data_IF_145608025520
#
_entry.id   IF_145608025520
#
_cell.length_a   1.000
_cell.length_b   1.000
_cell.length_c   1.000
_cell.angle_alpha   90.00
_cell.angle_beta   90.00
_cell.angle_gamma   90.00
#
_symmetry.space_group_name_H-M   'P 1'
#
loop_
_entity.id
_entity.type
_entity.pdbx_description
1 polymer ?
#
# COMPACT_ATOMS: atom_id res chain seq x y z
N UNK A 1 -34.94 23.36 -29.93
CA UNK A 1 -34.43 21.76 -30.64
C UNK A 1 -35.38 20.73 -29.40
N UNK A 2 -36.60 20.16 -29.65
CA UNK A 2 -36.26 18.89 -28.90
C UNK A 2 -35.84 17.89 -29.38
N UNK A 3 -34.76 17.24 -28.62
CA UNK A 3 -34.10 16.00 -28.67
C UNK A 3 -35.08 14.80 -29.06
N UNK A 4 -35.24 14.12 -30.21
CA UNK A 4 -36.21 13.00 -30.00
C UNK A 4 -35.79 11.95 -29.35
N UNK A 5 -36.93 11.35 -28.37
CA UNK A 5 -36.65 10.33 -27.47
C UNK A 5 -35.84 10.44 -25.89
N UNK A 6 -35.98 11.59 -25.86
CA UNK A 6 -35.05 12.00 -24.19
C UNK A 6 -36.18 11.70 -23.51
N UNK A 7 -37.67 11.35 -23.67
CA UNK A 7 -38.02 11.53 -22.58
C UNK A 7 -39.69 10.37 -23.18
N UNK A 8 -40.01 10.22 -24.35
CA UNK A 8 -40.57 9.37 -24.72
C UNK A 8 -39.50 8.18 -25.04
N UNK A 9 -40.08 6.82 -25.21
CA UNK A 9 -39.61 5.86 -25.21
C UNK A 9 -40.02 5.38 -26.87
N UNK A 10 -38.82 5.17 -27.80
CA UNK A 10 -38.95 4.56 -28.88
C UNK A 10 -39.63 3.38 -29.33
N UNK A 11 -40.50 3.64 -30.47
CA UNK A 11 -41.82 2.52 -30.58
C UNK A 11 -40.74 0.82 -31.14
N UNK A 12 -39.51 1.06 -31.02
CA UNK A 12 -39.53 -0.36 -31.36
C UNK A 12 -38.32 -1.14 -30.40
N UNK A 13 -37.83 0.06 -29.27
CA UNK A 13 -37.17 -0.93 -27.75
C UNK A 13 -38.04 -0.56 -27.07
N UNK A 14 -38.85 0.26 -26.89
CA UNK A 14 -39.80 0.64 -25.91
C UNK A 14 -38.91 1.48 -24.36
N UNK A 15 -37.65 1.94 -25.04
CA UNK A 15 -37.06 2.80 -24.01
C UNK A 15 -36.20 3.92 -24.74
N UNK A 16 -36.14 4.79 -23.76
CA UNK A 16 -35.65 6.10 -24.10
C UNK A 16 -33.98 6.21 -24.60
N UNK A 17 -33.41 7.23 -24.84
CA UNK A 17 -32.03 7.01 -25.67
C UNK A 17 -31.13 6.91 -24.34
N UNK A 18 -31.17 7.51 -23.16
CA UNK A 18 -30.18 7.54 -21.96
C UNK A 18 -30.22 5.89 -21.23
N UNK A 19 -31.65 5.75 -21.39
CA UNK A 19 -31.44 4.45 -20.83
C UNK A 19 -31.18 2.99 -21.85
N UNK A 20 -31.01 2.93 -22.97
CA UNK A 20 -29.90 2.48 -23.52
C UNK A 20 -29.00 2.85 -23.56
N UNK A 21 -28.21 4.14 -23.68
CA UNK A 21 -26.44 4.33 -23.31
C UNK A 21 -26.47 3.69 -21.92
N UNK A 22 -26.79 4.28 -20.65
CA UNK A 22 -26.55 2.97 -19.59
C UNK A 22 -26.53 1.80 -19.62
N UNK A 23 -27.33 1.07 -20.13
CA UNK A 23 -27.32 -0.66 -20.47
C UNK A 23 -25.92 -0.70 -21.28
N UNK A 24 -25.76 0.07 -22.39
CA UNK A 24 -24.31 -0.29 -23.12
C UNK A 24 -22.97 0.19 -22.12
N UNK A 25 -23.16 1.00 -21.68
CA UNK A 25 -22.13 1.77 -20.37
C UNK A 25 -22.15 0.50 -19.17
N UNK A 26 -23.21 -0.07 -18.64
CA UNK A 26 -22.61 -0.92 -17.77
C UNK A 26 -22.25 -2.43 -17.85
N UNK A 27 -23.05 -2.84 -19.15
CA UNK A 27 -21.89 -3.79 -20.17
C UNK A 27 -20.70 -4.03 -20.38
N UNK A 28 -20.21 -2.73 -20.49
CA UNK A 28 -18.55 -2.44 -20.52
C UNK A 28 -18.09 -2.36 -19.80
N UNK A 29 -18.97 -2.02 -18.11
CA UNK A 29 -18.28 -1.81 -16.69
C UNK A 29 -18.02 -3.42 -16.48
N UNK A 30 -19.20 -4.15 -16.78
CA UNK A 30 -18.98 -5.66 -16.39
C UNK A 30 -18.37 -6.43 -16.66
N UNK A 31 -17.73 -6.38 -18.14
CA UNK A 31 -16.81 -6.58 -18.74
C UNK A 31 -15.03 -6.17 -18.02
N UNK A 32 -15.14 -4.89 -18.10
CA UNK A 32 -14.09 -4.21 -17.31
C UNK A 32 -13.84 -5.09 -15.78
N UNK A 33 -14.69 -4.89 -15.02
CA UNK A 33 -14.29 -5.49 -13.63
C UNK A 33 -14.44 -7.13 -13.46
N UNK A 34 -15.41 -7.57 -14.32
CA UNK A 34 -14.60 -8.74 -14.70
C UNK A 34 -13.40 -9.95 -15.28
N UNK A 35 -12.98 -8.96 -16.30
CA UNK A 35 -11.34 -8.69 -16.37
C UNK A 35 -10.09 -8.74 -14.81
N UNK A 36 -10.60 -7.71 -14.15
CA UNK A 36 -10.07 -7.65 -12.79
C UNK A 36 -10.27 -8.36 -12.23
N UNK A 37 -11.21 -9.35 -11.97
CA UNK A 37 -11.55 -10.10 -10.79
C UNK A 37 -11.10 -11.49 -11.31
N UNK A 38 -11.27 -11.92 -12.51
CA UNK A 38 -10.26 -12.97 -13.07
C UNK A 38 -8.93 -12.87 -12.96
N UNK A 39 -8.41 -11.47 -13.10
CA UNK A 39 -6.94 -11.21 -12.70
C UNK A 39 -6.56 -11.74 -11.23
N UNK A 40 -7.23 -10.93 -10.58
CA UNK A 40 -6.59 -11.36 -8.77
C UNK A 40 -7.15 -13.14 -8.57
N UNK A 41 -7.82 -13.74 -9.43
CA UNK A 41 -8.32 -14.79 -9.26
C UNK A 41 -6.66 -15.75 -9.85
N UNK A 42 -6.34 -15.50 -11.01
CA UNK A 42 -5.25 -16.35 -11.25
C UNK A 42 -4.06 -15.80 -10.41
N UNK A 43 -3.64 -14.47 -10.62
CA UNK A 43 -3.13 -13.98 -9.59
C UNK A 43 -2.67 -14.63 -7.85
N UNK A 44 -3.83 -14.64 -7.48
CA UNK A 44 -3.78 -15.45 -6.20
C UNK A 44 -3.56 -17.00 -6.17
N UNK A 45 -4.18 -18.07 -7.07
CA UNK A 45 -3.65 -19.41 -7.44
C UNK A 45 -2.47 -19.25 -8.29
N UNK A 46 -1.62 -18.58 -8.52
CA UNK A 46 -0.26 -18.77 -9.36
C UNK A 46 0.29 -17.95 -8.20
N UNK A 47 0.18 -17.85 -7.44
CA UNK A 47 1.49 -17.15 -5.62
C UNK A 47 2.44 -18.20 -5.44
N UNK A 48 3.37 -18.30 -6.03
CA UNK A 48 4.77 -18.87 -5.30
C UNK A 48 4.92 -18.69 -3.68
N UNK A 49 4.43 -17.57 -3.27
CA UNK A 49 4.37 -16.94 -1.83
C UNK A 49 3.39 -17.10 -1.41
N UNK A 50 2.77 -17.02 0.53
CA UNK A 50 1.77 -17.31 1.22
C UNK A 50 0.87 -16.01 0.59
N UNK A 51 -0.10 -16.01 -0.17
CA UNK A 51 -1.21 -14.90 -0.11
C UNK A 51 -1.67 -14.49 0.96
N UNK A 52 -1.62 -13.26 1.08
CA UNK A 52 -1.94 -12.45 2.34
C UNK A 52 -3.55 -12.86 2.60
N UNK A 53 -4.00 -13.44 3.55
CA UNK A 53 -5.42 -14.06 4.00
C UNK A 53 -5.87 -13.36 4.91
N UNK A 54 -7.05 -12.67 5.17
CA UNK A 54 -7.80 -11.87 6.12
C UNK A 54 -6.53 -10.47 6.63
N UNK A 55 -5.79 -9.92 5.97
CA UNK A 55 -5.36 -8.79 6.03
C UNK A 55 -6.08 -7.60 6.54
N UNK A 56 -7.36 -7.57 5.90
CA UNK A 56 -8.50 -6.69 5.47
C UNK A 56 -9.12 -6.53 6.75
N UNK A 57 -9.93 -5.28 7.38
CA UNK A 57 -10.81 -5.27 8.45
C UNK A 57 -11.85 -6.23 7.86
N UNK A 58 -12.69 -7.18 8.00
CA UNK A 58 -13.62 -7.77 7.66
C UNK A 58 -14.99 -7.35 8.35
N UNK A 59 -14.87 -6.55 9.48
CA UNK A 59 -15.85 -5.56 9.95
C UNK A 59 -16.08 -4.04 9.34
N UNK A 60 -15.38 -3.59 9.00
CA UNK A 60 -15.37 -2.04 8.44
C UNK A 60 -15.79 -2.68 6.57
N UNK A 61 -15.28 -3.50 5.99
CA UNK A 61 -15.69 -3.85 5.04
C UNK A 61 -17.22 -3.88 5.15
N UNK A 62 -17.66 -5.12 6.14
CA UNK A 62 -18.95 -5.49 6.31
C UNK A 62 -19.83 -4.28 6.51
N UNK A 63 -19.64 -3.25 7.36
CA UNK A 63 -20.59 -2.61 7.76
C UNK A 63 -20.37 -0.97 6.28
N UNK A 64 -19.03 -1.25 5.58
CA UNK A 64 -19.49 -0.56 4.16
C UNK A 64 -20.09 -0.96 3.61
N UNK A 65 -20.16 -2.36 3.37
CA UNK A 65 -21.25 -3.28 2.76
C UNK A 65 -22.87 -2.89 2.72
N UNK A 66 -23.28 -2.84 4.03
CA UNK A 66 -24.46 -2.02 4.34
C UNK A 66 -24.94 -0.81 4.16
N UNK A 67 -23.73 0.11 4.58
CA UNK A 67 -23.87 1.21 3.98
C UNK A 67 -24.13 1.46 2.50
N UNK A 68 -23.52 0.51 1.39
CA UNK A 68 -23.66 0.87 0.08
C UNK A 68 -25.10 0.20 0.06
N UNK A 69 -25.39 -0.57 0.32
CA UNK A 69 -26.64 -1.35 0.15
C UNK A 69 -27.58 -0.79 0.55
N UNK A 70 -28.05 -0.74 1.79
CA UNK A 70 -28.87 0.64 2.33
C UNK A 70 -29.11 1.74 1.06
N UNK A 71 -27.54 2.31 0.37
CA UNK A 71 -27.99 3.60 -0.23
C UNK A 71 -28.28 3.29 -1.32
N UNK A 72 -28.36 2.30 -1.88
CA UNK A 72 -28.91 1.87 -3.03
C UNK A 72 -30.71 1.92 -3.05
N UNK A 73 -31.26 1.28 -1.69
CA UNK A 73 -32.33 1.41 -1.05
C UNK A 73 -32.99 2.98 -1.35
N UNK A 74 -32.20 4.07 -0.70
CA UNK A 74 -32.64 5.17 -0.90
C UNK A 74 -32.98 5.43 -2.15
N UNK A 75 -31.60 5.49 -3.04
CA UNK A 75 -31.76 6.51 -4.67
C UNK A 75 -33.23 5.66 -5.13
N UNK A 76 -33.52 4.69 -5.05
CA UNK A 76 -35.25 3.96 -5.17
C UNK A 76 -36.39 4.43 -4.59
N UNK A 77 -35.79 5.35 -3.58
CA UNK A 77 -36.93 5.60 -2.63
C UNK A 77 -36.75 7.17 -3.03
N UNK A 78 -35.81 7.49 -3.33
CA UNK A 78 -35.80 8.84 -4.00
C UNK A 78 -36.53 9.02 -5.71
N UNK A 79 -36.56 8.22 -6.78
CA UNK A 79 -36.94 7.92 -7.68
C UNK A 79 -38.66 7.98 -7.24
N UNK A 80 -38.68 7.09 -6.48
CA UNK A 80 -40.42 6.47 -6.25
C UNK A 80 -41.23 7.96 -5.83
N UNK A 81 -40.05 8.72 -4.68
CA UNK A 81 -40.76 9.79 -4.20
C UNK A 81 -40.89 10.80 -5.38
N UNK A 82 -39.89 11.22 -6.59
CA UNK A 82 -40.28 11.90 -7.49
C UNK A 82 -41.79 11.48 -8.38
N UNK A 83 -41.81 10.26 -9.04
CA UNK A 83 -42.97 9.60 -9.27
C UNK A 83 -44.69 10.01 -8.65
N UNK A 84 -44.35 9.55 -7.06
CA UNK A 84 -45.26 10.66 -6.48
C UNK A 84 -45.64 11.97 -6.12
N UNK A 85 -44.29 12.64 -6.79
CA UNK A 85 -44.72 13.95 -6.33
C UNK A 85 -43.98 14.72 -5.30
N UNK A 86 -43.58 13.67 -3.86
CA UNK A 86 -42.94 14.16 -2.93
C UNK A 86 -41.63 14.66 -2.55
N UNK A 87 -41.92 15.65 -3.25
CA UNK A 87 -40.21 16.55 -2.78
C UNK A 87 -39.39 16.58 -2.37
N UNK A 88 -39.91 17.05 -1.32
CA UNK A 88 -39.17 16.63 0.17
C UNK A 88 -38.29 15.79 0.63
N UNK A 89 -39.26 14.36 0.27
CA UNK A 89 -38.89 12.64 0.51
C UNK A 89 -37.96 12.53 -0.40
N UNK A 90 -37.85 12.95 -1.89
CA UNK A 90 -36.80 12.97 -2.55
C UNK A 90 -35.36 13.33 -2.29
N UNK A 91 -35.57 14.65 -1.70
CA UNK A 91 -34.80 15.80 -1.75
C UNK A 91 -33.84 14.88 -0.02
N UNK A 92 -34.42 13.99 1.03
CA UNK A 92 -34.27 13.76 1.51
C UNK A 92 -33.58 12.35 1.56
N UNK A 93 -34.00 11.67 0.73
CA UNK A 93 -33.48 10.21 0.21
C UNK A 93 -32.20 10.28 -0.26
N UNK A 94 -32.09 11.51 -1.36
CA UNK A 94 -30.80 11.82 -2.28
C UNK A 94 -29.66 12.17 -1.62
N UNK A 95 -30.12 12.76 -0.57
CA UNK A 95 -28.77 13.36 0.27
C UNK A 95 -28.59 12.11 1.22
N UNK A 96 -29.27 11.66 1.85
CA UNK A 96 -28.43 10.01 2.40
C UNK A 96 -27.78 9.52 1.44
N UNK A 97 -28.33 9.49 0.31
CA UNK A 97 -27.53 8.49 -0.66
C UNK A 97 -26.19 8.87 -0.87
N UNK A 98 -26.22 10.33 -0.82
CA UNK A 98 -24.41 10.74 -0.98
C UNK A 98 -24.13 11.32 0.34
N UNK A 99 -24.56 11.37 1.21
CA UNK A 99 -23.66 11.22 2.50
C UNK A 99 -23.17 9.59 3.20
N UNK A 100 -24.24 8.14 2.68
CA UNK A 100 -23.76 7.22 2.63
C UNK A 100 -22.26 6.96 1.75
N UNK A 101 -22.16 7.62 0.66
CA UNK A 101 -21.52 7.90 -0.43
C UNK A 101 -19.83 7.97 0.29
N UNK A 102 -20.27 9.57 0.90
CA UNK A 102 -19.44 10.25 1.74
C UNK A 102 -18.36 9.34 3.10
N UNK A 103 -19.25 8.70 3.54
CA UNK A 103 -18.99 7.75 4.78
C UNK A 103 -17.94 6.70 4.12
N UNK A 104 -18.64 5.75 2.69
CA UNK A 104 -17.86 4.75 2.52
C UNK A 104 -16.44 5.42 2.18
N UNK A 105 -16.06 6.30 1.01
CA UNK A 105 -14.98 6.83 1.04
C UNK A 105 -14.35 7.54 1.86
N UNK A 106 -14.84 8.18 3.08
CA UNK A 106 -13.62 8.25 4.58
C UNK A 106 -13.22 6.79 4.82
N UNK A 107 -14.41 6.09 5.14
CA UNK A 107 -14.03 5.00 5.72
C UNK A 107 -13.00 4.22 5.00
N UNK A 108 -13.22 3.86 3.88
CA UNK A 108 -11.73 3.41 2.55
C UNK A 108 -10.21 4.50 2.55
N UNK A 109 -10.61 5.45 3.17
CA UNK A 109 -9.31 6.60 3.16
C UNK A 109 -8.56 6.20 4.29
N UNK A 110 -9.48 5.87 5.28
CA UNK A 110 -8.51 5.27 6.74
C UNK A 110 -7.89 4.19 6.43
N UNK A 111 -8.82 3.15 5.98
CA UNK A 111 -7.54 1.92 5.72
C UNK A 111 -6.82 2.10 4.94
N UNK A 112 -6.73 2.68 4.06
CA UNK A 112 -5.84 3.01 3.02
C UNK A 112 -4.42 3.84 3.47
N UNK A 113 -4.20 4.59 4.75
CA UNK A 113 -3.74 5.79 5.17
C UNK A 113 -3.26 4.40 5.94
N UNK A 114 -4.02 3.55 6.69
CA UNK A 114 -3.17 1.82 8.02
C UNK A 114 -2.41 1.55 7.02
N UNK A 115 -2.58 0.98 5.58
CA UNK A 115 -2.00 0.29 5.03
C UNK A 115 -0.63 0.67 4.27
N UNK A 116 -0.89 2.17 4.11
CA UNK A 116 0.47 2.69 3.95
C UNK A 116 1.69 2.50 4.67
N UNK A 117 1.33 3.31 5.72
CA UNK A 117 2.19 2.78 7.34
C UNK A 117 2.43 1.87 7.96
N UNK A 118 2.19 0.71 7.28
CA UNK A 118 2.27 -0.87 7.49
C UNK A 118 3.38 -1.53 6.54
N UNK A 119 4.30 -2.32 7.38
CA UNK A 119 5.77 -2.85 6.97
C UNK A 119 5.64 -3.85 7.16
N UNK A 120 5.95 -4.91 5.99
CA UNK A 120 6.59 -6.44 6.01
C UNK A 120 7.76 -6.36 5.66
N UNK A 121 8.44 -7.42 6.50
CA UNK A 121 10.32 -7.80 6.35
C UNK A 121 10.18 -9.13 6.60
N UNK A 122 10.63 -9.42 5.06
CA UNK A 122 10.97 -10.75 4.81
C UNK A 122 12.22 -11.50 5.29
N UNK A 123 12.75 -12.13 6.46
CA UNK A 123 14.27 -12.62 6.82
C UNK A 123 14.72 -13.64 5.59
N UNK A 124 16.03 -13.75 5.93
CA UNK A 124 16.49 -14.62 5.26
C UNK A 124 15.99 -16.08 4.87
N UNK A 125 15.37 -17.05 6.24
CA UNK A 125 14.55 -17.81 6.64
C UNK A 125 13.63 -18.22 6.00
N UNK A 126 13.23 -17.53 5.19
CA UNK A 126 11.76 -16.81 4.90
C UNK A 126 10.75 -16.48 5.83
N UNK A 127 10.64 -16.34 6.93
CA UNK A 127 9.83 -15.80 7.98
C UNK A 127 9.58 -14.25 7.51
N UNK A 128 8.09 -13.78 7.75
CA UNK A 128 7.90 -12.45 7.84
C UNK A 128 7.44 -11.92 8.74
N UNK A 129 7.87 -10.80 9.00
CA UNK A 129 7.63 -9.83 10.26
C UNK A 129 6.45 -8.69 9.62
N UNK A 130 5.51 -8.51 10.05
CA UNK A 130 4.64 -7.13 10.10
C UNK A 130 4.68 -6.62 10.94
N UNK A 131 4.73 -5.02 10.72
CA UNK A 131 4.68 -3.72 11.75
C UNK A 131 4.69 -2.59 10.87
N UNK A 132 5.29 -1.86 12.22
CA UNK A 132 5.18 -0.23 11.81
C UNK A 132 6.72 -0.08 12.09
N UNK A 133 7.65 1.15 11.40
CA UNK A 133 8.37 1.89 11.30
C UNK A 133 8.54 3.09 12.15
N UNK A 134 8.58 3.16 13.61
CA UNK A 134 7.63 4.64 14.11
C UNK A 134 8.99 5.51 14.22
N UNK A 135 10.31 4.84 13.93
CA UNK A 135 11.35 6.16 13.45
C UNK A 135 12.21 6.09 11.71
N UNK A 136 11.36 5.38 11.19
CA UNK A 136 11.65 5.00 9.69
C UNK A 136 12.83 3.99 9.48
N UNK A 137 13.56 3.97 8.60
CA UNK A 137 14.60 3.15 8.19
C UNK A 137 15.79 4.07 7.43
N UNK A 138 16.92 4.39 8.33
CA UNK A 138 17.94 5.11 7.52
C UNK A 138 19.45 4.65 7.53
N UNK A 139 20.04 4.34 6.84
CA UNK A 139 21.48 3.44 6.81
C UNK A 139 22.25 4.59 7.17
N UNK A 140 23.06 4.66 8.39
CA UNK A 140 24.21 5.54 8.74
C UNK A 140 25.57 5.53 8.64
N UNK A 141 26.32 6.02 7.77
CA UNK A 141 27.13 5.99 6.80
C UNK A 141 28.47 7.28 7.45
N UNK A 142 29.30 7.01 8.12
CA UNK A 142 30.11 7.86 8.70
C UNK A 142 31.50 7.50 8.08
N UNK A 143 32.62 8.74 8.76
CA UNK A 143 34.01 8.41 8.20
C UNK A 143 34.06 8.96 6.99
N UNK A 144 32.97 9.66 6.02
CA UNK A 144 32.99 9.94 4.97
C UNK A 144 34.19 11.12 4.61
N UNK A 145 34.79 10.65 3.69
CA UNK A 145 36.12 11.89 3.14
C UNK A 145 35.97 12.13 2.00
N UNK A 146 35.38 11.21 0.86
CA UNK A 146 35.63 11.34 -0.37
C UNK A 146 34.10 11.65 -0.80
N UNK A 147 33.48 12.21 -1.72
CA UNK A 147 32.23 12.60 -2.80
C UNK A 147 32.58 12.42 -4.62
N UNK A 148 32.48 11.23 -5.06
CA UNK A 148 32.65 10.88 -6.21
C UNK A 148 31.19 11.62 -7.08
N UNK A 149 31.22 12.83 -8.11
CA UNK A 149 30.32 12.77 -8.85
C UNK A 149 30.21 12.46 -10.27
N UNK A 150 29.50 12.20 -10.37
CA UNK A 150 29.40 11.48 -12.24
C UNK A 150 28.79 12.43 -12.53
N UNK A 151 29.33 13.17 -13.60
CA UNK A 151 28.85 13.97 -14.36
C UNK A 151 28.56 13.70 -15.86
N UNK A 152 27.34 13.46 -16.59
CA UNK A 152 27.01 12.92 -17.70
C UNK A 152 27.28 14.13 -19.06
N UNK A 153 27.73 12.66 -20.12
CA UNK A 153 28.43 13.53 -21.10
C UNK A 153 27.42 13.42 -22.07
N UNK A 154 26.49 12.78 -21.70
CA UNK A 154 24.95 12.72 -22.95
C UNK A 154 23.61 12.84 -21.81
N UNK A 155 22.68 13.93 -22.59
CA UNK A 155 21.49 14.41 -22.10
C UNK A 155 20.57 13.81 -21.29
N UNK A 156 20.97 12.23 -22.04
CA UNK A 156 20.36 10.95 -21.51
C UNK A 156 20.79 9.90 -20.36
N UNK A 157 21.92 10.66 -19.42
CA UNK A 157 22.59 9.87 -18.52
C UNK A 157 22.12 10.86 -17.21
N UNK A 158 21.78 10.48 -16.21
CA UNK A 158 21.33 10.87 -14.53
C UNK A 158 22.49 11.56 -14.50
N UNK A 159 22.74 13.21 -14.38
CA UNK A 159 23.51 13.84 -13.97
C UNK A 159 23.75 13.82 -12.64
N UNK A 160 24.93 13.91 -11.75
CA UNK A 160 24.63 14.23 -10.45
C UNK A 160 24.14 15.59 -9.99
N UNK A 161 23.38 15.69 -9.06
CA UNK A 161 23.24 16.53 -8.26
C UNK A 161 23.28 16.64 -6.55
N UNK A 162 24.50 16.55 -5.93
CA UNK A 162 24.56 15.89 -4.53
C UNK A 162 24.06 17.25 -3.81
N UNK A 163 24.17 18.70 -4.42
CA UNK A 163 23.11 19.71 -3.56
C UNK A 163 22.09 19.23 -3.18
N UNK A 164 21.12 18.84 -3.93
CA UNK A 164 19.65 18.89 -3.65
C UNK A 164 19.09 17.50 -3.27
N UNK A 165 20.12 16.21 -3.86
CA UNK A 165 19.98 14.68 -3.71
C UNK A 165 20.97 14.16 -2.49
N UNK A 166 22.11 14.77 -1.91
CA UNK A 166 22.70 14.36 -1.21
C UNK A 166 22.99 14.63 -0.06
N UNK A 167 23.06 16.13 -0.08
CA UNK A 167 23.54 17.21 0.92
C UNK A 167 22.34 17.41 2.37
N UNK A 168 21.89 16.84 1.82
CA UNK A 168 20.15 17.20 2.61
C UNK A 168 19.92 15.76 4.01
N UNK A 169 20.95 14.90 3.36
CA UNK A 169 21.23 13.39 4.18
C UNK A 169 21.92 13.52 4.92
N UNK A 170 23.05 14.73 5.08
CA UNK A 170 24.07 14.80 6.16
C UNK A 170 23.85 15.64 7.47
N UNK A 171 24.03 14.78 8.39
CA UNK A 171 23.85 14.94 9.86
C UNK A 171 24.92 16.29 10.35
N UNK A 172 24.92 17.30 10.70
CA UNK A 172 25.19 18.30 11.37
C UNK A 172 25.24 19.55 10.15
N UNK A 173 26.72 20.38 10.51
CA UNK A 173 27.12 21.58 8.97
C UNK A 173 27.53 20.96 7.97
N UNK A 174 27.44 20.84 6.45
CA UNK A 174 28.28 21.02 5.54
C UNK A 174 29.12 21.70 5.77
N UNK A 175 30.93 20.43 5.63
CA UNK A 175 32.46 20.91 5.87
C UNK A 175 32.47 21.67 3.89
N UNK A 176 33.46 22.29 4.48
CA UNK A 176 33.85 22.35 2.97
C UNK A 176 34.50 21.83 1.98
N UNK A 177 34.13 21.24 0.82
CA UNK A 177 35.59 20.66 0.30
C UNK A 177 36.32 20.98 -0.40
N UNK A 178 37.40 20.10 -1.16
CA UNK A 178 38.27 20.26 -1.93
C UNK A 178 38.47 19.60 -2.84
N UNK A 179 38.80 20.52 -4.12
CA UNK A 179 38.75 19.59 -5.20
C UNK A 179 40.06 19.06 -6.02
N UNK A 180 40.31 18.51 -6.77
CA UNK A 180 41.51 17.32 -7.24
C UNK A 180 42.36 18.67 -7.37
N UNK A 181 42.03 19.92 -8.00
CA UNK A 181 42.87 21.08 -8.08
C UNK A 181 43.82 21.53 -6.94
N UNK A 182 42.82 21.24 -5.45
CA UNK A 182 43.48 21.61 -4.27
C UNK A 182 42.66 23.22 -3.61
N UNK A 183 41.41 23.36 -5.00
CA UNK A 183 40.30 24.62 -4.48
C UNK A 183 39.78 24.19 -3.14
N UNK A 184 39.71 25.15 -1.92
CA UNK A 184 38.87 24.72 -1.09
C UNK A 184 37.36 25.86 -1.69
N UNK A 185 36.34 24.57 -1.56
CA UNK A 185 35.24 25.25 -1.98
C UNK A 185 33.96 24.97 -1.11
N UNK A 186 32.85 26.28 -0.89
CA UNK A 186 31.13 25.35 -0.49
C UNK A 186 30.83 25.03 -1.31
N UNK A 187 29.86 23.77 -0.93
CA UNK A 187 29.68 22.58 -1.93
C UNK A 187 28.02 23.48 -1.84
N UNK A 188 27.72 24.65 -3.01
CA UNK A 188 26.37 24.96 -3.24
C UNK A 188 26.03 24.72 -5.06
N UNK A 189 24.58 25.34 -5.05
CA UNK A 189 24.25 25.27 -6.73
C UNK A 189 25.25 25.69 -7.28
N UNK A 190 26.03 27.12 -7.26
CA UNK A 190 26.59 27.77 -8.11
C UNK A 190 28.09 26.95 -8.40
N UNK A 191 28.97 27.02 -7.02
CA UNK A 191 29.78 25.68 -7.64
C UNK A 191 29.81 24.57 -7.89
N UNK A 192 28.66 24.72 -7.80
CA UNK A 192 28.37 23.22 -8.28
C UNK A 192 27.84 23.06 -9.72
N UNK A 193 27.54 24.35 -10.47
CA UNK A 193 27.37 24.31 -11.95
C UNK A 193 28.38 24.73 -12.42
N UNK A 194 29.61 25.09 -11.71
CA UNK A 194 30.95 25.72 -12.11
C UNK A 194 31.79 24.46 -12.52
N UNK A 195 31.74 23.48 -11.32
CA UNK A 195 32.37 22.06 -11.51
C UNK A 195 31.55 21.37 -12.37
N UNK A 196 30.69 21.51 -12.65
CA UNK A 196 30.15 20.53 -13.80
C UNK A 196 30.56 20.67 -14.54
N UNK A 197 30.58 22.56 -15.60
CA UNK A 197 30.84 22.84 -16.53
C UNK A 197 32.89 22.37 -17.00
N UNK A 198 32.93 22.70 -15.78
CA UNK A 198 34.48 22.48 -16.22
C UNK A 198 35.12 20.65 -16.84
N UNK A 199 34.17 19.93 -15.73
CA UNK A 199 33.82 18.50 -15.65
C UNK A 199 33.61 18.08 -17.45
N UNK A 200 32.29 18.61 -17.99
CA UNK A 200 31.90 18.42 -19.10
C UNK A 200 33.09 19.25 -19.94
N UNK A 201 33.31 20.25 -20.13
CA UNK A 201 34.49 20.37 -21.02
C UNK A 201 36.05 19.54 -21.38
N UNK A 202 36.04 19.02 -19.73
CA UNK A 202 37.45 17.95 -19.65
C UNK A 202 36.71 16.83 -20.43
N UNK A 203 35.77 16.19 -20.63
CA UNK A 203 35.50 15.12 -20.60
C UNK A 203 35.37 15.27 -22.29
N UNK A 204 34.49 16.73 -23.13
CA UNK A 204 34.45 17.20 -24.20
C UNK A 204 36.02 17.01 -24.82
N UNK A 205 37.11 17.64 -24.47
CA UNK A 205 38.35 17.32 -24.58
C UNK A 205 39.03 16.27 -25.04
N UNK A 206 38.91 15.24 -24.11
CA UNK A 206 38.74 13.90 -24.50
C UNK A 206 38.45 13.34 -25.35
N UNK A 207 37.16 13.58 -25.13
CA UNK A 207 36.46 12.78 -26.74
C UNK A 207 36.87 13.32 -27.77
N UNK A 208 37.38 14.34 -27.71
CA UNK A 208 37.77 14.92 -29.16
C UNK A 208 39.86 14.31 -29.26
N UNK A 209 40.27 14.82 -28.51
CA UNK A 209 41.77 13.96 -28.56
C UNK A 209 41.84 12.27 -28.62
N UNK A 210 40.62 11.48 -28.68
CA UNK A 210 40.93 10.36 -28.21
C UNK A 210 39.58 9.65 -29.96
N UNK A 211 39.13 10.60 -30.48
CA UNK A 211 38.40 10.53 -31.96
C UNK A 211 36.72 9.72 -31.26
N UNK A 212 36.56 9.72 -30.08
CA UNK A 212 35.40 9.12 -29.62
C UNK A 212 34.17 9.64 -30.26
N UNK A 213 33.07 8.87 -31.00
CA UNK A 213 31.78 8.83 -31.57
C UNK A 213 30.92 10.24 -30.31
N UNK A 214 31.39 10.18 -28.73
CA UNK A 214 30.23 10.42 -27.75
C UNK A 214 31.22 10.93 -26.74
N UNK A 215 30.59 11.81 -26.00
CA UNK A 215 31.50 12.34 -24.74
C UNK A 215 31.48 11.39 -23.53
N UNK A 216 32.28 11.22 -23.44
CA UNK A 216 32.47 10.16 -21.83
C UNK A 216 31.40 10.88 -20.79
N UNK A 217 31.25 10.35 -19.35
CA UNK A 217 30.89 10.29 -18.40
C UNK A 217 32.25 10.78 -17.29
N UNK A 218 32.25 11.62 -17.27
CA UNK A 218 33.49 12.34 -16.37
C UNK A 218 33.18 12.45 -14.94
N UNK A 219 33.87 11.51 -13.86
CA UNK A 219 33.99 11.74 -12.43
C UNK A 219 34.65 12.60 -11.84
N UNK A 220 33.99 13.48 -10.91
CA UNK A 220 34.84 14.65 -10.48
C UNK A 220 34.91 13.88 -8.47
N UNK A 221 35.93 13.48 -8.13
CA UNK A 221 36.26 13.36 -7.22
C UNK A 221 36.53 15.49 -5.68
N UNK A 222 35.53 15.31 -4.81
CA UNK A 222 35.96 16.26 -3.61
C UNK A 222 36.45 15.81 -2.71
N UNK A 223 36.85 15.94 -1.53
CA UNK A 223 37.59 15.83 -0.34
C UNK A 223 36.94 16.42 0.54
N UNK A 224 36.19 16.20 1.48
CA UNK A 224 35.50 17.64 2.36
C UNK A 224 36.82 17.65 3.05
N UNK A 225 36.63 18.63 3.97
CA UNK A 225 37.74 19.11 4.69
C UNK A 225 37.42 18.57 6.14
N UNK A 226 36.62 17.78 6.62
CA UNK A 226 36.29 16.88 7.83
C UNK A 226 35.40 16.08 7.74
N UNK A 227 35.13 14.78 8.30
CA UNK A 227 34.58 13.62 8.33
C UNK A 227 33.07 13.60 8.10
N UNK A 228 32.46 12.98 7.14
CA UNK A 228 30.96 13.52 7.05
C UNK A 228 30.07 11.68 7.20
N UNK A 229 29.31 12.60 8.14
CA UNK A 229 27.83 11.51 8.82
C UNK A 229 26.86 11.77 8.20
N UNK A 230 26.45 10.97 7.21
CA UNK A 230 25.13 10.46 6.48
C UNK A 230 23.94 9.54 6.95
N UNK A 231 22.38 10.00 7.24
CA UNK A 231 21.73 9.38 6.91
C UNK A 231 20.54 9.10 6.50
N UNK A 232 20.68 8.13 5.16
CA UNK A 232 20.40 8.26 3.78
C UNK A 232 19.55 6.77 4.16
N UNK A 233 18.04 6.97 3.78
CA UNK A 233 17.21 6.10 3.74
C UNK A 233 17.49 5.00 2.19
N UNK A 234 17.00 4.08 2.60
CA UNK A 234 18.17 2.73 1.52
C UNK A 234 16.99 3.28 0.04
N UNK A 235 15.84 3.57 0.03
CA UNK A 235 15.30 3.93 -1.42
C UNK A 235 16.00 4.84 -1.97
N UNK A 236 17.08 5.94 -1.62
CA UNK A 236 17.56 6.84 -2.64
C UNK A 236 19.18 6.19 -2.79
N UNK A 237 19.59 4.85 -2.57
CA UNK A 237 20.26 4.24 -2.98
C UNK A 237 20.19 3.97 -4.28
N UNK A 238 21.46 3.80 -5.01
CA UNK A 238 21.50 3.04 -6.22
C UNK A 238 20.99 1.12 -6.11
N UNK A 239 21.81 0.78 -5.41
CA UNK A 239 21.83 -0.38 -5.05
C UNK A 239 22.24 -0.89 -3.80
N UNK A 240 21.47 -2.13 -3.05
CA UNK A 240 21.59 -2.35 -1.96
C UNK A 240 22.94 -2.46 -1.43
N UNK A 241 23.76 -1.80 -0.51
CA UNK A 241 25.57 -1.60 0.39
C UNK A 241 25.39 -3.16 0.52
N UNK A 242 26.51 -3.72 0.42
CA UNK A 242 26.83 -5.17 0.93
C UNK A 242 27.33 -4.74 2.23
N UNK A 243 27.26 -6.09 3.28
CA UNK A 243 27.23 -5.68 4.49
C UNK A 243 29.02 -5.23 4.70
N UNK A 244 29.42 -4.74 5.19
CA UNK A 244 30.48 -3.79 5.79
C UNK A 244 31.11 -3.14 4.30
N UNK A 245 30.26 -2.63 3.77
CA UNK A 245 30.79 -1.63 1.96
C UNK A 245 31.06 -0.11 2.74
N UNK A 246 32.34 -0.08 1.89
CA UNK A 246 33.27 1.14 2.35
C UNK A 246 32.52 2.38 1.49
N UNK A 247 31.86 1.74 0.31
CA UNK A 247 31.30 2.55 -1.15
C UNK A 247 29.66 2.42 -0.93
N UNK A 248 28.90 3.53 -0.95
CA UNK A 248 27.63 3.38 -1.85
C UNK A 248 27.65 4.12 -2.63
N UNK A 249 26.52 4.18 -3.62
CA UNK A 249 26.15 4.70 -4.54
C UNK A 249 24.72 5.35 -4.29
N UNK A 250 24.42 6.92 -4.65
CA UNK A 250 23.44 7.31 -4.45
C UNK A 250 22.62 7.24 -6.05
N UNK A 251 21.10 7.54 -6.29
CA UNK A 251 20.65 6.91 -7.19
C UNK A 251 20.87 8.28 -8.69
N UNK A 252 21.12 9.54 -8.44
CA UNK A 252 21.95 10.25 -8.78
C UNK A 252 22.74 10.49 -9.67
N UNK A 253 23.67 8.99 -9.28
CA UNK A 253 25.12 9.31 -9.63
C UNK A 253 26.08 9.39 -8.76
N UNK A 254 25.60 9.93 -8.11
CA UNK A 254 26.92 10.39 -6.43
C UNK A 254 27.25 9.01 -6.10
N UNK A 255 28.54 8.80 -5.82
CA UNK A 255 29.04 7.93 -4.70
C UNK A 255 29.83 8.33 -3.65
N UNK A 256 30.07 8.05 -2.51
CA UNK A 256 30.60 8.23 -1.33
C UNK A 256 31.51 7.27 -0.54
N UNK A 257 32.34 7.50 -0.20
CA UNK A 257 33.44 5.93 0.49
C UNK A 257 33.53 6.97 1.88
N UNK A 258 33.07 5.82 2.89
CA UNK A 258 33.26 5.75 4.39
C UNK A 258 32.93 4.55 5.13
N UNK A 259 32.51 4.35 6.11
CA UNK A 259 32.40 3.38 7.08
C UNK A 259 30.75 3.43 7.56
N UNK A 260 30.23 1.87 7.61
CA UNK A 260 28.53 1.89 7.77
C UNK A 260 28.46 1.95 9.53
N UNK A 261 27.86 3.07 9.93
CA UNK A 261 28.19 3.22 10.68
C UNK A 261 26.71 2.15 11.83
N UNK A 262 25.83 2.41 11.38
CA UNK A 262 24.24 1.62 11.83
C UNK A 262 23.46 1.15 10.32
N UNK A 263 23.24 -0.02 10.32
CA UNK A 263 22.52 -0.68 9.15
C UNK A 263 20.86 -1.19 9.82
N UNK A 264 21.07 -0.89 11.37
CA UNK A 264 19.66 -1.80 11.62
C UNK A 264 18.67 -1.47 11.91
N UNK A 265 17.72 -2.02 11.55
CA UNK A 265 15.92 -1.51 11.09
C UNK A 265 15.40 -1.59 12.48
N UNK A 266 14.81 -0.61 13.17
CA UNK A 266 13.35 -0.82 14.41
C UNK A 266 12.16 -1.14 13.91
N UNK A 267 11.72 -2.46 13.81
CA UNK A 267 10.42 -2.49 13.72
C UNK A 267 9.77 -2.68 14.78
N UNK A 268 8.47 -2.25 14.72
CA UNK A 268 7.58 -2.62 16.07
C UNK A 268 6.66 -3.80 15.55
N UNK A 269 7.03 -4.92 15.95
CA UNK A 269 6.37 -5.73 15.30
C UNK A 269 4.70 -6.15 15.93
N UNK A 270 3.72 -6.22 14.82
CA UNK A 270 2.65 -6.50 15.19
C UNK A 270 2.05 -8.25 14.39
N UNK A 271 3.06 -8.45 13.61
CA UNK A 271 2.76 -10.37 13.12
C UNK A 271 3.63 -10.78 12.53
N UNK A 272 3.69 -12.02 12.78
CA UNK A 272 4.87 -13.08 12.59
C UNK A 272 3.64 -13.42 11.77
N UNK A 273 4.43 -14.44 9.85
CA UNK A 273 4.32 -15.70 9.39
C UNK A 273 4.86 -16.32 8.95
N UNK A 274 4.72 -17.59 9.37
CA UNK A 274 6.04 -18.44 9.23
C UNK A 274 5.51 -19.74 8.29
N UNK A 275 4.63 -19.42 7.47
CA UNK A 275 3.65 -20.23 6.17
C UNK A 275 5.28 -20.43 5.57
N UNK A 276 5.88 -19.68 5.09
CA UNK A 276 6.94 -19.97 3.62
C UNK A 276 8.20 -20.31 4.57
N UNK A 277 8.44 -20.37 6.48
CA UNK A 277 9.33 -20.92 6.61
C UNK A 277 9.75 -22.06 6.39
N UNK A 278 10.80 -22.98 6.01
CA UNK A 278 10.84 -24.26 6.57
C UNK A 278 10.46 -25.12 7.78
N UNK A 279 11.44 -24.48 8.34
CA UNK A 279 11.27 -24.92 9.96
C UNK A 279 11.12 -24.17 11.13
N UNK A 280 9.73 -23.70 11.15
CA UNK A 280 8.89 -23.09 12.22
C UNK A 280 9.46 -22.49 13.35
N UNK A 281 9.98 -23.70 14.02
CA UNK A 281 10.91 -23.49 15.51
C UNK A 281 11.76 -22.83 15.53
N UNK A 282 12.44 -23.04 14.60
CA UNK A 282 13.90 -22.65 14.39
C UNK A 282 14.16 -21.20 13.35
N UNK A 283 12.49 -20.58 13.49
CA UNK A 283 12.81 -19.24 13.11
C UNK A 283 13.70 -18.48 13.56
N UNK A 284 14.20 -17.37 12.66
CA UNK A 284 14.71 -16.65 12.97
C UNK A 284 14.55 -15.38 13.91
N UNK A 285 13.03 -15.30 13.98
CA UNK A 285 12.58 -14.63 14.68
C UNK A 285 12.59 -14.82 16.44
N UNK A 286 12.87 -16.18 16.30
CA UNK A 286 12.74 -16.59 17.63
C UNK A 286 14.05 -16.08 18.32
N UNK A 287 15.19 -16.07 17.44
CA UNK A 287 16.72 -15.67 18.05
C UNK A 287 15.75 -14.42 19.70
N UNK A 288 16.83 -14.89 20.28
CA UNK A 288 17.14 -13.37 21.40
C UNK A 288 17.58 -12.34 21.07
N UNK A 289 18.17 -12.08 20.04
CA UNK A 289 18.31 -10.75 19.07
C UNK A 289 17.38 -10.10 19.07
N UNK A 290 15.93 -10.88 18.47
CA UNK A 290 14.44 -10.32 17.89
C UNK A 290 13.12 -10.43 18.69
N UNK A 291 12.57 -11.66 18.54
CA UNK A 291 11.20 -12.00 19.87
C UNK A 291 12.03 -12.78 20.98
N UNK A 292 12.65 -13.59 20.70
CA UNK A 292 13.37 -14.97 21.54
C UNK A 292 12.38 -16.03 21.91
N UNK A 293 12.31 -16.77 22.79
CA UNK A 293 12.29 -17.52 23.67
C UNK A 293 11.20 -17.75 24.06
N UNK A 294 10.49 -16.27 24.57
CA UNK A 294 9.35 -16.17 25.14
C UNK A 294 7.49 -16.06 24.30
N UNK A 295 8.45 -15.36 22.81
CA UNK A 295 7.45 -15.40 21.92
C UNK A 295 7.42 -16.43 21.40
N UNK A 296 8.31 -17.66 21.17
CA UNK A 296 8.42 -18.63 20.38
C UNK A 296 7.49 -19.71 21.34
N UNK A 297 7.57 -19.94 22.54
CA UNK A 297 6.58 -20.31 23.62
C UNK A 297 5.19 -20.25 23.17
N UNK A 298 4.55 -18.34 23.05
CA UNK A 298 3.17 -18.53 22.99
C UNK A 298 2.86 -19.04 21.67
N UNK A 299 3.69 -18.90 20.51
CA UNK A 299 3.46 -18.98 18.98
C UNK A 299 3.16 -20.89 19.47
N UNK A 300 4.08 -21.08 20.11
CA UNK A 300 3.93 -22.93 19.94
C UNK A 300 2.98 -23.35 20.61
N UNK A 301 2.38 -22.63 21.79
CA UNK A 301 1.10 -22.74 22.29
C UNK A 301 0.09 -22.63 21.54
N UNK A 302 -0.17 -21.35 21.08
CA UNK A 302 -1.17 -21.06 20.08
C UNK A 302 -1.49 -22.55 18.93
N UNK A 303 -0.41 -22.76 18.15
CA UNK A 303 -0.76 -23.53 17.30
C UNK A 303 -0.79 -24.46 17.39
N UNK A 304 -0.68 -25.60 18.76
CA UNK A 304 -0.91 -26.66 19.33
C UNK A 304 -2.09 -26.73 19.79
N UNK A 305 -2.95 -25.38 19.83
CA UNK A 305 -4.20 -24.69 20.15
C UNK A 305 -4.94 -25.45 19.42
N UNK A 306 -4.57 -24.18 18.06
CA UNK A 306 -5.37 -24.43 17.10
C UNK A 306 -5.48 -25.78 16.16
N UNK A 307 -4.34 -26.63 16.14
CA UNK A 307 -4.53 -27.78 15.85
C UNK A 307 -5.33 -28.98 16.77
N UNK A 308 -5.20 -28.84 17.75
CA UNK A 308 -6.18 -29.60 18.64
C UNK A 308 -7.59 -29.08 18.32
N UNK A 309 -8.12 -27.56 18.26
CA UNK A 309 -9.25 -27.48 17.98
C UNK A 309 -9.69 -27.88 16.33
N UNK A 310 -8.62 -27.68 15.46
CA UNK A 310 -8.71 -28.98 14.01
C UNK A 310 -9.49 -30.05 13.92
N UNK A 311 -8.38 -30.40 14.84
CA UNK A 311 -8.63 -31.97 15.09
C UNK A 311 -10.40 -32.85 15.76
N UNK A 312 -10.34 -31.55 17.23
CA UNK A 312 -11.82 -31.63 17.45
C UNK A 312 -12.97 -31.75 16.34
N UNK A 313 -13.07 -30.85 15.48
CA UNK A 313 -13.81 -30.49 14.83
C UNK A 313 -13.97 -31.28 13.43
N UNK A 314 -12.56 -31.99 12.83
CA UNK A 314 -12.51 -32.21 11.76
C UNK A 314 -11.74 -33.61 11.53
N UNK A 315 -11.62 -34.27 12.72
CA UNK A 315 -10.62 -35.07 13.05
C UNK A 315 -11.54 -36.46 12.77
N UNK A 316 -10.79 -37.60 12.17
CA UNK A 316 -11.91 -38.87 11.75
C UNK A 316 -11.13 -39.65 13.02
N UNK A 317 -10.74 -39.62 14.00
CA UNK A 317 -10.49 -40.35 15.07
C UNK A 317 -9.84 -41.46 15.11
N UNK A 318 -9.04 -41.52 13.70
CA UNK A 318 -8.21 -43.06 13.05
C UNK A 318 -6.51 -42.23 13.47
N UNK A 319 -6.64 -40.97 13.52
CA UNK A 319 -5.27 -40.40 13.17
C UNK A 319 -4.72 -39.92 11.70
N UNK A 320 -5.49 -39.79 11.22
CA UNK A 320 -5.84 -39.21 9.98
C UNK A 320 -6.45 -37.98 9.51
N UNK A 321 -5.34 -36.75 9.51
CA UNK A 321 -5.90 -35.57 8.83
C UNK A 321 -6.95 -36.04 7.79
N UNK A 322 -7.82 -35.41 7.99
CA UNK A 322 -9.14 -35.90 6.61
C UNK A 322 -8.88 -34.59 5.26
N UNK A 323 -8.33 -35.18 4.48
CA UNK A 323 -7.66 -34.18 3.41
C UNK A 323 -8.47 -33.77 2.74
N UNK A 324 -9.48 -32.27 3.19
CA UNK A 324 -9.95 -31.61 2.64
C UNK A 324 -9.34 -30.52 2.46
N UNK A 325 -8.97 -30.29 1.21
CA UNK A 325 -8.00 -28.64 0.24
C UNK A 325 -8.63 -27.29 0.51
N UNK A 326 -10.13 -27.72 0.79
CA UNK A 326 -11.11 -26.55 0.77
C UNK A 326 -10.87 -26.31 2.53
N UNK A 327 -10.61 -26.69 3.17
CA UNK A 327 -10.57 -26.02 4.60
C UNK A 327 -9.56 -26.65 5.37
N UNK A 328 -8.76 -26.11 4.62
CA UNK A 328 -6.96 -26.29 5.25
C UNK A 328 -6.06 -24.71 5.10
N UNK A 329 -6.34 -23.90 3.97
CA UNK A 329 -6.11 -22.82 4.22
C UNK A 329 -6.14 -21.96 5.26
N UNK A 330 -7.58 -21.62 5.80
CA UNK A 330 -7.68 -20.79 7.33
C UNK A 330 -6.74 -21.35 7.90
N UNK A 331 -6.72 -22.66 8.29
CA UNK A 331 -6.07 -23.37 9.09
C UNK A 331 -4.97 -23.43 9.28
N UNK A 332 -4.44 -23.29 7.83
CA UNK A 332 -2.57 -22.97 8.11
C UNK A 332 -2.45 -21.53 8.33
N UNK A 333 -3.12 -20.41 8.27
CA UNK A 333 -3.18 -19.43 8.84
C UNK A 333 -3.23 -18.99 10.52
N UNK A 334 -3.95 -19.83 10.96
CA UNK A 334 -4.51 -20.06 12.02
C UNK A 334 -2.66 -20.78 13.18
N UNK A 335 -2.49 -21.69 12.32
CA UNK A 335 -1.43 -22.26 12.39
C UNK A 335 0.01 -21.98 12.91
N UNK A 336 0.00 -21.31 11.72
CA UNK A 336 1.49 -20.64 11.33
C UNK A 336 1.93 -19.15 11.49
N UNK A 337 0.64 -18.21 11.31
CA UNK A 337 0.35 -16.59 11.64
C UNK A 337 0.01 -16.57 13.14
N UNK A 338 0.59 -15.34 13.35
CA UNK A 338 0.27 -14.78 14.88
C UNK A 338 0.33 -13.56 14.89
N UNK A 339 -0.71 -12.55 15.72
CA UNK A 339 -0.99 -11.52 15.86
C UNK A 339 -0.31 -11.28 17.44
N UNK A 340 0.81 -10.28 17.19
CA UNK A 340 1.56 -9.83 18.85
C UNK A 340 0.86 -8.38 19.04
N UNK A 341 0.21 -8.98 20.84
CA UNK A 341 -0.55 -7.35 21.28
C UNK A 341 0.07 -7.07 22.26
N UNK A 342 0.26 -5.61 22.12
CA UNK A 342 0.55 -5.43 23.61
C UNK A 342 -0.38 -6.19 24.80
N UNK A 343 0.38 -5.67 26.16
CA UNK A 343 -0.42 -6.87 27.44
C UNK A 343 -1.67 -5.55 28.01
N UNK A 344 -2.62 -5.74 27.74
CA UNK A 344 -3.69 -4.96 28.46
C UNK A 344 -5.07 -6.39 28.14
N UNK A 345 -5.74 -6.47 28.97
CA UNK A 345 -7.13 -7.15 27.93
C UNK A 345 -8.15 -5.95 28.39
N UNK A 346 -8.13 -5.63 27.19
CA UNK A 346 -9.36 -4.90 26.72
C UNK A 346 -10.38 -5.89 26.72
N UNK A 347 -11.61 -5.77 27.38
CA UNK A 347 -13.09 -6.73 27.20
C UNK A 347 -13.87 -6.18 25.87
N UNK A 348 -13.50 -6.89 24.74
CA UNK A 348 -14.44 -6.66 23.83
C UNK A 348 -15.05 -8.19 23.65
N UNK A 349 -16.30 -8.49 23.44
CA UNK A 349 -17.53 -9.18 23.52
C UNK A 349 -17.21 -10.32 22.90
N UNK A 350 -17.52 -11.69 23.81
CA UNK A 350 -17.98 -12.99 23.12
C UNK A 350 -18.30 -12.58 21.46
N UNK A 351 -17.68 -12.88 20.83
CA UNK A 351 -18.64 -13.62 19.93
C UNK A 351 -17.84 -13.42 17.97
N UNK A 352 -17.45 -14.51 18.03
CA UNK A 352 -16.03 -14.77 16.68
C UNK A 352 -15.15 -14.01 15.58
N UNK A 353 -14.46 -14.79 15.54
CA UNK A 353 -13.55 -14.76 14.67
C UNK A 353 -12.08 -14.54 15.19
N UNK A 354 -11.46 -13.80 15.93
CA UNK A 354 -10.29 -13.45 16.61
C UNK A 354 -10.16 -14.57 17.62
N UNK A 355 -9.17 -15.41 17.54
CA UNK A 355 -8.65 -16.44 18.37
C UNK A 355 -7.16 -17.17 18.52
N UNK A 356 -6.47 -16.19 17.62
CA UNK A 356 -5.15 -15.97 17.23
C UNK A 356 -4.21 -15.12 17.51
N UNK A 357 -4.70 -14.48 18.47
CA UNK A 357 -3.60 -13.64 19.52
C UNK A 357 -2.80 -14.02 20.55
N UNK A 358 -1.60 -13.76 20.46
CA UNK A 358 -0.46 -13.82 21.24
C UNK A 358 -0.08 -12.34 22.54
N UNK A 359 -0.43 -12.47 23.66
CA UNK A 359 -0.16 -11.76 24.41
C UNK A 359 1.28 -11.21 25.01
N UNK A 360 1.74 -10.28 25.23
CA UNK A 360 3.39 -10.25 26.00
C UNK A 360 3.67 -10.85 27.00
N UNK A 361 4.60 -11.84 26.96
CA UNK A 361 4.93 -12.57 28.30
C UNK A 361 5.35 -12.21 29.78
N UNK A 362 4.15 -12.60 30.65
CA UNK A 362 4.54 -11.87 31.81
C UNK A 362 5.87 -11.96 32.54
N UNK A 363 6.81 -10.81 32.25
CA UNK A 363 8.06 -11.00 32.61
C UNK A 363 8.89 -9.93 32.18
N UNK A 364 9.54 -8.81 33.84
CA UNK A 364 10.30 -7.54 33.88
C UNK A 364 9.40 -6.37 33.67
N UNK A 365 9.28 -6.18 34.69
CA UNK A 365 9.83 -4.66 35.23
C UNK A 365 9.24 -3.18 34.19
N UNK A 366 8.47 -2.81 35.17
CA UNK A 366 7.92 -1.11 34.92
C UNK A 366 7.26 -0.65 33.44
N UNK A 367 5.89 -0.31 33.85
CA UNK A 367 5.56 0.71 33.66
C UNK A 367 5.65 1.24 31.69
N UNK A 368 5.63 0.90 30.82
CA UNK A 368 5.62 1.20 29.34
C UNK A 368 4.39 0.78 29.22
N UNK A 369 3.47 1.50 28.14
CA UNK A 369 2.47 1.73 27.83
C UNK A 369 2.32 0.83 26.45
N UNK A 370 1.12 0.17 26.18
CA UNK A 370 0.34 0.15 24.77
C UNK A 370 1.53 0.06 24.06
N UNK A 371 2.63 -0.38 23.42
CA UNK A 371 3.29 -0.41 22.36
C UNK A 371 3.83 -1.94 21.99
N UNK A 372 3.73 -2.70 20.53
CA UNK A 372 4.33 -3.66 20.15
C UNK A 372 5.53 -3.64 20.53
N UNK A 373 6.18 -5.25 20.26
CA UNK A 373 7.41 -5.65 20.48
C UNK A 373 8.64 -4.66 19.67
N UNK A 374 9.30 -3.83 20.02
CA UNK A 374 10.45 -3.18 18.72
C UNK A 374 11.52 -4.35 19.00
N UNK A 375 11.68 -4.42 17.73
CA UNK A 375 12.51 -5.60 17.26
C UNK A 375 13.57 -4.95 16.56
N UNK A 376 14.95 -4.44 16.64
CA UNK A 376 16.41 -4.00 16.03
C UNK A 376 17.06 -5.28 15.23
N UNK A 377 16.29 -4.91 13.90
CA UNK A 377 16.80 -6.13 12.61
C UNK A 377 17.94 -6.21 12.07
N UNK A 378 18.97 -6.69 11.78
CA UNK A 378 19.92 -6.65 11.64
C UNK A 378 19.51 -6.63 10.23
N UNK A 379 20.60 -6.02 9.48
CA UNK A 379 20.73 -5.91 7.28
C UNK A 379 20.98 -7.42 6.85
N UNK A 380 21.73 -7.74 7.45
CA UNK A 380 21.99 -9.00 6.97
C UNK A 380 20.96 -10.57 6.98
N UNK A 381 20.22 -10.11 7.90
CA UNK A 381 19.01 -11.24 8.18
C UNK A 381 17.95 -10.89 7.15
N UNK A 382 18.11 -9.35 6.57
CA UNK A 382 16.21 -9.17 6.14
C UNK A 382 16.94 -9.35 4.18
N UNK A 383 15.68 -9.99 4.28
CA UNK A 383 16.34 -10.45 2.38
C UNK A 383 15.19 -9.23 1.41
N UNK A 384 14.17 -9.32 2.13
CA UNK A 384 13.24 -8.64 1.70
C UNK A 384 12.51 -7.40 2.51
N UNK A 385 12.13 -5.62 2.25
CA UNK A 385 11.32 -5.71 2.89
C UNK A 385 10.08 -4.55 2.34
N UNK A 386 8.82 -3.76 2.33
CA UNK A 386 8.42 -2.84 1.76
C UNK A 386 7.08 -2.92 2.59
N UNK A 387 6.31 -1.35 2.53
CA UNK A 387 4.97 -1.61 2.59
C UNK A 387 3.89 -1.83 2.00
N UNK A 388 3.17 -1.75 2.90
CA UNK A 388 1.64 -2.29 1.68
C UNK A 388 0.95 -1.52 0.77
N UNK A 389 2.05 -1.26 -0.01
CA UNK A 389 2.45 -0.63 -1.49
C UNK A 389 1.84 -1.33 -2.77
N UNK A 390 1.24 -0.63 -3.52
CA UNK A 390 1.30 -1.41 -5.38
C UNK A 390 2.67 -1.83 -5.48
N UNK A 391 3.57 -0.92 -5.52
CA UNK A 391 5.15 -1.05 -6.04
C UNK A 391 5.50 -2.06 -5.89
N UNK A 392 5.44 -3.05 -4.88
CA UNK A 392 6.24 -4.16 -4.37
C UNK A 392 5.61 -5.20 -4.32
N UNK A 393 4.70 -5.43 -4.28
CA UNK A 393 3.90 -6.88 -3.82
C UNK A 393 1.99 -6.70 -4.95
N UNK A 394 2.16 -7.95 -5.67
CA UNK A 394 0.81 -7.89 -6.40
C UNK A 394 -0.37 -7.85 -5.56
N UNK A 395 -0.35 -8.29 -4.75
CA UNK A 395 -1.46 -8.84 -3.75
C UNK A 395 -2.30 -7.25 -3.81
N UNK A 396 -1.13 -6.08 -3.17
CA UNK A 396 -1.41 -4.77 -2.83
C UNK A 396 -1.79 -3.99 -4.13
N UNK A 397 -0.95 -4.79 -5.44
CA UNK A 397 -1.23 -4.11 -6.71
C UNK A 397 -2.62 -4.22 -7.42
N UNK A 398 -3.03 -5.46 -7.34
CA UNK A 398 -4.33 -5.93 -7.73
C UNK A 398 -5.33 -5.35 -6.42
N UNK A 399 -5.42 -5.28 -5.09
CA UNK A 399 -6.18 -4.72 -4.46
C UNK A 399 -6.16 -2.99 -4.61
N UNK A 400 -5.82 -2.51 -4.52
CA UNK A 400 -5.31 -1.11 -5.18
C UNK A 400 -5.87 -0.51 -6.21
N UNK A 401 -5.82 -1.65 -7.14
CA UNK A 401 -6.05 -0.95 -8.62
C UNK A 401 -7.86 -1.89 -8.37
N UNK A 402 -8.31 -2.27 -8.04
CA UNK A 402 -9.40 -3.12 -7.72
C UNK A 402 -10.74 -2.01 -7.15
N UNK A 403 -10.08 -1.66 -5.72
CA UNK A 403 -10.95 -0.86 -4.94
C UNK A 403 -10.84 0.41 -5.23
N UNK A 404 -9.63 1.03 -6.07
CA UNK A 404 -9.22 2.78 -6.32
C UNK A 404 -10.25 2.91 -7.64
N UNK A 405 -10.62 2.11 -8.49
CA UNK A 405 -11.57 2.20 -9.78
C UNK A 405 -12.61 1.92 -9.11
N UNK A 406 -13.25 1.26 -8.53
CA UNK A 406 -14.49 1.19 -7.64
C UNK A 406 -15.08 2.21 -6.72
N UNK A 407 -13.69 3.15 -5.98
CA UNK A 407 -13.86 4.18 -5.31
C UNK A 407 -13.85 5.43 -6.32
N UNK A 408 -13.47 5.64 -7.51
CA UNK A 408 -13.52 6.57 -7.98
C UNK A 408 -14.74 6.08 -9.35
N UNK A 409 -15.75 5.23 -9.07
CA UNK A 409 -17.33 4.92 -9.48
C UNK A 409 -18.07 5.54 -8.59
N UNK A 410 -17.57 5.33 -7.37
CA UNK A 410 -18.34 5.75 -6.17
C UNK A 410 -18.64 7.60 -5.93
N UNK A 411 -17.34 8.09 -6.41
CA UNK A 411 -17.12 9.19 -6.59
C UNK A 411 -17.69 10.02 -7.68
N UNK A 412 -17.96 9.20 -8.97
CA UNK A 412 -18.63 9.74 -10.36
C UNK A 412 -20.03 10.11 -9.91
N UNK A 413 -20.62 8.61 -9.57
CA UNK A 413 -21.78 8.59 -8.99
C UNK A 413 -22.55 9.56 -8.11
N UNK A 414 -21.86 9.08 -7.10
CA UNK A 414 -22.02 10.61 -6.38
C UNK A 414 -22.10 12.34 -6.73
N UNK A 415 -20.88 12.29 -7.31
CA UNK A 415 -21.02 13.43 -8.23
C UNK A 415 -22.32 13.41 -8.90
N UNK A 416 -22.80 12.94 -9.65
CA UNK A 416 -23.74 13.22 -10.33
C UNK A 416 -24.92 13.08 -9.46
N UNK A 417 -25.38 12.29 -8.62
CA UNK A 417 -26.45 12.62 -7.98
C UNK A 417 -26.63 13.37 -6.88
N UNK A 418 -25.31 14.11 -6.27
CA UNK A 418 -25.08 15.61 -5.49
C UNK A 418 -25.88 16.75 -6.80
N UNK A 419 -25.42 16.60 -8.24
CA UNK A 419 -25.82 17.39 -9.03
C UNK A 419 -26.54 17.40 -9.37
N UNK A 420 -27.76 16.42 -9.01
CA UNK A 420 -29.34 16.47 -9.21
C UNK A 420 -30.09 16.76 -8.39
N UNK A 421 -29.67 16.76 -6.70
CA UNK A 421 -30.22 17.52 -5.93
C UNK A 421 -29.82 18.89 -5.90
N UNK A 422 -28.88 19.26 -6.00
CA UNK A 422 -28.74 20.69 -5.81
C UNK A 422 -28.86 22.11 -7.45
N UNK A 423 -28.61 21.20 -8.51
CA UNK A 423 -28.57 22.32 -9.55
C UNK A 423 -30.18 21.57 -10.72
N UNK A 424 -31.08 20.36 -10.48
CA UNK A 424 -32.25 20.50 -10.81
C UNK A 424 -33.67 21.17 -9.78
N UNK A 425 -33.13 22.13 -9.53
CA UNK A 425 -34.37 22.91 -8.34
C UNK A 425 -35.40 23.56 -9.27
N UNK A 426 -34.99 23.66 -10.27
CA UNK A 426 -36.18 24.30 -11.63
C UNK A 426 -37.04 23.63 -12.18
N UNK A 427 -35.58 22.19 -12.48
CA UNK A 427 -36.57 21.18 -13.66
C UNK A 427 -37.80 19.99 -12.50
N UNK A 428 -37.80 20.23 -11.44
CA UNK A 428 -38.43 19.78 -10.40
C UNK A 428 -39.79 20.50 -10.46
N UNK A 429 -39.91 21.44 -10.51
CA UNK A 429 -40.75 22.17 -10.69
C UNK A 429 -41.78 22.10 -11.97
N UNK A 430 -40.52 22.70 -13.17
CA UNK A 430 -40.98 22.23 -14.75
C UNK A 430 -41.55 21.22 -15.20
N UNK A 431 -41.06 20.56 -15.09
CA UNK A 431 -40.67 18.76 -15.54
C UNK A 431 -40.79 17.59 -14.96
N UNK A 432 -40.95 17.19 -13.59
CA UNK A 432 -40.53 16.43 -12.86
C UNK A 432 -40.45 14.66 -13.33
N UNK A 433 -41.28 14.61 -14.81
CA UNK A 433 -41.12 13.33 -15.01
C UNK A 433 -39.92 12.99 -15.90
N UNK A 434 -39.28 14.11 -16.49
CA UNK A 434 -37.96 14.45 -16.98
C UNK A 434 -36.87 14.05 -16.04
N UNK A 435 -37.04 14.33 -15.18
CA UNK A 435 -35.94 14.55 -13.81
C UNK A 435 -36.05 12.95 -12.76
N UNK A 436 -37.34 12.59 -13.31
CA UNK A 436 -37.58 10.80 -12.91
C UNK A 436 -36.70 10.06 -13.61
N UNK A 437 -36.58 10.27 -14.73
CA UNK A 437 -36.10 9.65 -15.91
C UNK A 437 -34.69 9.80 -15.86
N UNK A 438 -34.25 10.64 -15.70
CA UNK A 438 -32.90 11.35 -15.05
C UNK A 438 -31.97 10.26 -13.95
N UNK A 439 -32.88 10.36 -13.09
CA UNK A 439 -32.62 9.69 -11.52
C UNK A 439 -32.65 8.38 -12.00
N UNK A 440 -33.68 7.93 -12.63
CA UNK A 440 -33.66 6.66 -12.82
C UNK A 440 -32.37 6.11 -13.39
N UNK A 441 -31.98 6.78 -14.52
CA UNK A 441 -30.53 6.16 -14.95
C UNK A 441 -29.40 6.55 -14.46
N UNK A 442 -29.42 7.97 -13.50
CA UNK A 442 -28.18 7.86 -12.30
C UNK A 442 -28.30 6.85 -10.79
N UNK A 443 -29.73 6.38 -11.07
CA UNK A 443 -30.01 4.83 -9.93
C UNK A 443 -29.68 3.83 -10.50
N UNK A 444 -29.72 3.74 -11.71
CA UNK A 444 -29.29 2.27 -12.71
C UNK A 444 -27.28 2.55 -11.97
N UNK A 445 -26.51 3.64 -12.68
CA UNK A 445 -25.44 3.41 -12.73
C UNK A 445 -24.99 2.94 -10.77
N UNK A 446 -25.88 3.46 -9.93
CA UNK A 446 -25.46 3.89 -8.72
C UNK A 446 -25.41 1.91 -8.11
N UNK A 447 -26.54 1.67 -8.52
CA UNK A 447 -26.94 0.27 -8.33
C UNK A 447 -26.15 -0.58 -8.41
N UNK A 448 -25.42 -0.42 -9.63
CA UNK A 448 -24.30 -1.09 -10.55
C UNK A 448 -22.92 -1.10 -9.63
N UNK A 449 -22.55 0.22 -8.63
CA UNK A 449 -21.33 0.62 -8.11
C UNK A 449 -21.37 -0.43 -7.11
N UNK A 450 -22.60 -0.33 -6.19
CA UNK A 450 -23.17 -1.38 -5.17
C UNK A 450 -22.88 -2.90 -5.71
N UNK A 451 -23.36 -3.29 -6.87
CA UNK A 451 -23.23 -4.68 -7.51
C UNK A 451 -21.48 -4.97 -7.28
N UNK A 452 -20.87 -3.95 -7.94
CA UNK A 452 -19.74 -4.52 -7.64
C UNK A 452 -18.88 -4.46 -7.11
N UNK A 453 -19.55 -3.78 -5.32
CA UNK A 453 -18.51 -3.94 -4.43
C UNK A 453 -18.96 -5.49 -3.62
N UNK A 454 -20.51 -6.23 -4.26
CA UNK A 454 -20.71 -7.38 -3.36
C UNK A 454 -19.99 -8.76 -3.87
N UNK A 455 -19.39 -8.07 -5.16
CA UNK A 455 -18.43 -9.79 -5.55
C UNK A 455 -16.89 -8.61 -4.98
N UNK A 456 -16.23 -7.29 -4.85
CA UNK A 456 -15.34 -7.28 -4.10
C UNK A 456 -15.15 -7.73 -2.43
N UNK A 457 -16.46 -7.22 -1.98
CA UNK A 457 -15.67 -7.52 -0.45
C UNK A 457 -15.59 -9.10 -0.29
N UNK A 458 -16.45 -10.10 -0.74
CA UNK A 458 -16.01 -11.60 -0.44
C UNK A 458 -14.62 -11.53 -1.30
N UNK A 459 -14.32 -11.08 -2.24
CA UNK A 459 -13.13 -11.33 -3.04
C UNK A 459 -12.04 -10.79 -2.27
N UNK A 460 -11.75 -9.85 -1.99
CA UNK A 460 -10.73 -9.29 -1.48
C UNK A 460 -10.96 -9.34 0.24
N UNK A 461 -11.89 -9.42 1.11
CA UNK A 461 -11.77 -9.73 2.61
C UNK A 461 -12.21 -10.99 2.99
N UNK A 462 -12.88 -12.28 2.31
CA UNK A 462 -12.92 -13.51 2.85
C UNK A 462 -12.01 -14.43 2.14
N UNK A 463 -11.69 -14.26 0.91
CA UNK A 463 -11.04 -15.03 -0.08
C UNK A 463 -9.60 -14.53 0.76
#
# INVERSE_FOLDING_TARGET
MDIPYTVTARPDTGLYNAKVGIWLFLASEVMLFGGLFSSYIFLRVGADYPWPVHELNVTLGFINTLVLIGSSVTVLLAWASLKLRRIGAYKLYMLITVLCAATFMVNKTFEYKAKFEHYSVTLTDGTILTGHLPHGYSLEFGDVKTLNLTVAGKTSAVDADPVKYVLPYVKGDVPKFRTEAGEEITLDAASFAKLKAEAHAKAVEKAKAEQLKEVPNWSVKLTAAAPLTFSVPPSKLLAKPAPGATMIAFRDGTSVEGRMINDKMTLEVDGVDLRATPDKEKSLAWNEHYLGSAWKKAFIEQRDHAIAEFNEKYGDGKGGTTRDPNKSATHQKHQFFMHLHSAKPESHGADGAHKAEAHAPAGHGEAHASHHPEVQLERKDVQFFSNFTPKLNSYYAIYFTLTGLHGMHVVAGALVLAYFLVCNGRMLREDPERLANRVEVGGLFWHFVDLVWIFLFPLLYLL
#
